data_IF_400887731822
#
_entry.id   IF_400887731822
#
_cell.length_a   1.000
_cell.length_b   1.000
_cell.length_c   1.000
_cell.angle_alpha   90.00
_cell.angle_beta   90.00
_cell.angle_gamma   90.00
#
_symmetry.space_group_name_H-M   'P 1'
#
loop_
_entity.id
_entity.type
_entity.pdbx_description
1 polymer ?
#
# COMPACT_ATOMS: atom_id res chain seq x y z
N UNK A 1 -6.38 -18.32 26.45
CA UNK A 1 -6.57 -18.37 26.03
C UNK A 1 -6.77 -17.58 24.99
N UNK A 2 -6.71 -17.39 25.04
CA UNK A 2 -6.67 -16.82 24.64
C UNK A 2 -7.01 -16.43 23.54
N UNK A 3 -6.99 -15.64 23.35
CA UNK A 3 -7.16 -15.61 22.68
C UNK A 3 -7.05 -14.76 22.02
N UNK A 4 -7.07 -14.39 21.94
CA UNK A 4 -6.99 -13.47 21.29
C UNK A 4 -6.95 -13.47 20.93
N UNK A 5 -7.00 -12.85 20.81
CA UNK A 5 -6.79 -12.91 19.69
C UNK A 5 -7.02 -11.08 19.19
N UNK A 6 -5.95 -11.49 19.15
CA UNK A 6 -5.51 -9.86 18.84
C UNK A 6 -5.70 -9.90 16.96
N UNK A 7 -6.78 -9.21 16.68
CA UNK A 7 -6.17 -9.21 14.69
C UNK A 7 -6.11 -8.20 14.46
N UNK A 8 -4.50 -8.76 13.67
CA UNK A 8 -3.99 -7.98 13.21
C UNK A 8 -4.24 -8.21 11.74
N UNK A 9 -5.20 -7.48 11.14
CA UNK A 9 -5.21 -7.40 9.90
C UNK A 9 -4.88 -6.79 8.67
N UNK A 10 -4.14 -7.36 7.86
CA UNK A 10 -3.05 -6.66 6.83
C UNK A 10 -3.82 -7.76 5.86
N UNK A 11 -4.20 -6.46 4.75
CA UNK A 11 -5.08 -6.77 3.38
C UNK A 11 -3.83 -6.66 2.19
N UNK A 12 -3.52 -7.08 1.21
CA UNK A 12 -2.68 -7.54 0.46
C UNK A 12 -3.29 -7.47 -1.11
N UNK A 13 -2.93 -6.23 -1.86
CA UNK A 13 -3.50 -6.09 -3.09
C UNK A 13 -2.45 -5.28 -4.11
N UNK A 14 -2.57 -6.36 -4.73
CA UNK A 14 -1.46 -5.42 -6.28
C UNK A 14 -1.58 -4.34 -7.18
N UNK A 15 -1.23 -2.94 -7.22
CA UNK A 15 -0.82 -1.97 -7.96
C UNK A 15 -0.32 -1.96 -8.87
N UNK A 16 -0.29 -0.74 -9.52
CA UNK A 16 0.33 -0.23 -10.67
C UNK A 16 0.70 1.00 -10.77
N UNK A 17 2.13 1.29 -10.47
CA UNK A 17 2.51 2.64 -10.86
C UNK A 17 3.29 3.05 -11.14
N UNK A 18 2.92 3.13 -12.47
CA UNK A 18 3.65 3.12 -13.95
C UNK A 18 4.20 4.45 -14.58
N UNK A 19 3.70 5.37 -13.66
CA UNK A 19 4.03 6.99 -14.11
C UNK A 19 4.19 7.78 -12.73
N UNK A 20 4.82 8.94 -12.78
CA UNK A 20 4.92 9.75 -11.84
C UNK A 20 3.73 10.34 -11.48
N UNK A 21 2.97 10.65 -12.00
CA UNK A 21 1.77 11.32 -11.68
C UNK A 21 0.95 10.11 -11.11
N UNK A 22 1.33 8.64 -11.34
CA UNK A 22 0.60 8.02 -10.49
C UNK A 22 1.13 7.52 -8.87
N UNK A 23 2.34 7.62 -8.88
CA UNK A 23 3.00 7.91 -7.55
C UNK A 23 2.81 8.71 -6.90
N UNK A 24 2.64 10.07 -7.48
CA UNK A 24 2.56 11.44 -6.58
C UNK A 24 0.93 11.16 -5.97
N UNK A 25 -0.19 10.54 -6.63
CA UNK A 25 -1.25 10.31 -6.80
C UNK A 25 -1.81 9.51 -5.73
N UNK A 26 -0.75 8.59 -5.55
CA UNK A 26 -1.22 7.20 -4.65
C UNK A 26 -0.35 7.74 -2.96
N UNK A 27 0.27 8.41 -3.14
CA UNK A 27 1.23 8.66 -1.46
C UNK A 27 0.17 9.90 -1.35
N UNK A 28 -0.35 10.99 -2.19
CA UNK A 28 -1.12 11.57 -1.19
C UNK A 28 -2.22 10.98 -1.13
N UNK A 29 -2.84 9.99 -1.66
CA UNK A 29 -3.83 9.62 -1.26
C UNK A 29 -3.95 8.37 0.23
N UNK A 30 -2.72 7.74 0.19
CA UNK A 30 -3.12 6.90 1.37
C UNK A 30 -2.30 7.89 2.73
N UNK A 31 -1.36 8.85 2.48
CA UNK A 31 -1.19 9.43 3.37
C UNK A 31 -1.89 10.23 4.26
N UNK A 32 -3.36 10.55 3.76
CA UNK A 32 -4.65 10.51 4.70
C UNK A 32 -4.66 9.56 5.56
N UNK A 33 -4.19 8.44 5.46
CA UNK A 33 -4.63 6.90 6.30
C UNK A 33 -3.68 6.99 7.29
N UNK A 34 -3.67 6.92 8.74
CA UNK A 34 -3.13 6.80 10.05
C UNK A 34 -2.55 5.27 10.05
N UNK A 35 -2.25 4.93 9.11
CA UNK A 35 -2.17 3.01 8.87
C UNK A 35 -0.97 3.20 8.01
N UNK A 36 0.03 2.17 8.36
CA UNK A 36 0.87 1.59 7.60
C UNK A 36 0.16 0.72 7.03
N UNK A 37 1.48 1.43 5.60
CA UNK A 37 1.58 0.80 4.07
C UNK A 37 2.91 0.13 3.59
N UNK A 38 3.02 -0.59 3.31
CA UNK A 38 4.30 -1.31 2.85
C UNK A 38 4.36 -1.66 1.25
N UNK A 39 5.18 -1.27 0.57
CA UNK A 39 5.14 -1.75 -0.60
C UNK A 39 6.72 -2.69 -0.77
N UNK A 40 5.75 -4.31 -1.65
CA UNK A 40 6.92 -5.33 -1.42
C UNK A 40 7.41 -5.39 -3.14
N UNK A 41 8.93 -5.73 -3.49
CA UNK A 41 9.01 -5.68 -4.91
C UNK A 41 10.32 -5.96 -4.45
N UNK A 42 9.90 -7.59 -5.04
CA UNK A 42 10.91 -8.52 -5.16
C UNK A 42 11.64 -8.70 -3.84
N UNK A 43 12.93 -8.63 -3.18
CA UNK A 43 13.61 -8.20 -1.97
C UNK A 43 12.90 -7.41 -0.97
N UNK A 44 12.92 -6.28 -1.92
CA UNK A 44 12.62 -4.92 -1.23
C UNK A 44 11.36 -4.92 -0.51
N UNK A 45 11.43 -4.32 0.40
CA UNK A 45 9.95 -3.68 1.36
C UNK A 45 10.24 -2.14 1.50
N UNK A 46 9.41 -1.43 1.43
CA UNK A 46 9.46 0.42 1.65
C UNK A 46 8.31 0.32 2.24
N UNK A 47 8.69 1.72 2.80
CA UNK A 47 7.37 2.43 3.08
C UNK A 47 6.48 3.38 1.90
N UNK A 48 5.32 2.60 2.38
CA UNK A 48 4.77 3.19 0.80
C UNK A 48 4.52 4.45 0.64
N UNK A 49 4.81 5.13 1.92
CA UNK A 49 4.30 6.90 1.89
C UNK A 49 5.58 7.34 1.97
N UNK A 50 6.73 6.93 1.36
CA UNK A 50 8.18 7.22 1.26
C UNK A 50 8.06 7.79 -0.62
N UNK A 51 8.14 9.09 -1.20
CA UNK A 51 7.79 8.64 -2.79
C UNK A 51 9.05 8.60 -3.38
N UNK A 52 10.28 9.02 -2.54
CA UNK A 52 11.80 8.76 -2.86
C UNK A 52 11.59 7.10 -2.95
N UNK A 53 11.44 6.39 -1.60
CA UNK A 53 11.62 4.76 -2.00
C UNK A 53 10.96 4.41 -2.97
N UNK A 54 9.94 4.76 -3.17
CA UNK A 54 9.01 4.23 -4.43
C UNK A 54 10.07 4.35 -5.77
N UNK A 55 10.75 4.88 -5.82
CA UNK A 55 11.18 5.70 -6.85
C UNK A 55 12.41 5.17 -7.27
N UNK A 56 12.62 4.06 -6.35
CA UNK A 56 13.86 3.20 -6.27
C UNK A 56 13.12 1.70 -6.51
N UNK A 57 12.16 1.43 -7.07
CA UNK A 57 11.67 0.53 -7.54
C UNK A 57 11.41 0.37 -8.75
N UNK A 58 11.64 -0.89 -9.41
CA UNK A 58 11.03 -1.17 -10.88
C UNK A 58 9.97 -0.87 -10.97
N UNK A 59 9.22 0.49 -11.54
CA UNK A 59 7.72 0.57 -11.77
C UNK A 59 7.37 0.13 -12.92
N UNK A 60 7.50 -0.48 -13.35
CA UNK A 60 7.41 -1.07 -14.77
C UNK A 60 6.43 -2.51 -14.19
N UNK A 61 6.68 -2.85 -13.58
CA UNK A 61 5.78 -4.00 -12.47
C UNK A 61 4.61 -3.77 -12.03
N UNK A 62 3.63 -4.79 -12.12
CA UNK A 62 3.15 -5.00 -10.28
C UNK A 62 3.50 -4.79 -8.77
N UNK A 63 3.64 -4.50 -8.26
CA UNK A 63 3.87 -4.63 -6.92
C UNK A 63 2.91 -4.77 -5.77
N UNK A 64 3.12 -5.56 -4.86
CA UNK A 64 1.84 -5.62 -3.75
C UNK A 64 2.11 -4.86 -2.86
N UNK A 65 0.95 -4.05 -2.38
CA UNK A 65 0.93 -3.57 -1.17
C UNK A 65 0.09 -4.20 -0.20
N UNK A 66 0.58 -3.98 1.06
CA UNK A 66 0.59 -4.45 2.45
C UNK A 66 -0.23 -3.20 3.12
N UNK A 67 -1.34 -3.12 3.78
CA UNK A 67 -2.23 -2.50 4.32
C UNK A 67 -2.15 -3.09 5.49
N UNK A 68 -1.90 -2.08 6.26
CA UNK A 68 -2.01 -2.36 8.05
C UNK A 68 -3.19 -1.89 8.70
N UNK A 69 -4.29 -2.10 8.29
CA UNK A 69 -5.66 -1.49 8.51
C UNK A 69 -6.44 -2.35 9.60
N UNK A 70 -7.01 -2.19 10.66
CA UNK A 70 -7.61 -2.63 11.50
C UNK A 70 -9.05 -2.18 11.44
N UNK A 71 -9.37 -0.82 10.83
CA UNK A 71 -10.35 -0.69 9.95
C UNK A 71 -10.67 -0.07 9.33
N UNK A 72 -12.36 0.54 8.66
CA UNK A 72 -12.23 1.23 7.70
C UNK A 72 -11.08 0.83 6.19
N UNK A 73 -10.87 -0.89 6.32
CA UNK A 73 -10.28 -1.29 5.14
C UNK A 73 -11.42 -1.09 3.95
N UNK A 74 -12.72 -0.94 3.99
CA UNK A 74 -13.12 -0.69 2.65
C UNK A 74 -12.83 0.52 2.32
N UNK A 75 -12.93 1.53 3.02
CA UNK A 75 -12.53 3.33 2.75
C UNK A 75 -11.33 2.82 1.67
N UNK A 76 -10.28 2.17 2.18
CA UNK A 76 -8.86 2.41 1.82
C UNK A 76 -9.18 1.33 0.68
N UNK A 77 -9.33 0.38 0.70
CA UNK A 77 -9.41 -0.11 -0.99
C UNK A 77 -10.40 0.85 -1.71
N UNK A 78 -11.47 1.58 -1.32
CA UNK A 78 -12.20 1.87 -2.60
C UNK A 78 -11.36 3.24 -3.20
N UNK A 79 -10.53 4.04 -1.79
CA UNK A 79 -8.86 5.53 -2.32
C UNK A 79 -8.72 4.28 -3.44
N UNK A 80 -8.15 3.22 -3.61
CA UNK A 80 -6.81 2.71 -3.99
C UNK A 80 -7.33 2.27 -5.49
N UNK A 81 -8.53 1.97 -5.57
CA UNK A 81 -9.04 1.68 -6.77
C UNK A 81 -8.41 1.58 -8.19
N UNK A 82 -8.43 3.17 -8.53
CA UNK A 82 -7.60 3.64 -9.29
C UNK A 82 -6.39 3.13 -9.95
N UNK A 83 -5.37 2.03 -8.37
CA UNK A 83 -4.18 1.75 -8.46
C UNK A 83 -4.21 0.66 -8.85
N UNK A 84 -5.14 -0.34 -8.51
CA UNK A 84 -5.39 -1.51 -8.66
C UNK A 84 -5.32 -2.62 -9.75
N UNK A 85 -4.54 -3.67 -9.67
CA UNK A 85 -4.69 -4.23 -11.23
C UNK A 85 -5.50 -5.47 -10.62
#
# INVERSE_FOLDING_TARGET
MNNFKEVITMKTVQISLNSIDKVKSFVNDITKFDYDFDLVSGRYVIDAKSIMGIFSLDLSKPIDLNIHAEDNVDEVLETLKPYMI
#
